data_IF_257593166266
#
_entry.id   IF_257593166266
#
_cell.length_a   1.000
_cell.length_b   1.000
_cell.length_c   1.000
_cell.angle_alpha   90.00
_cell.angle_beta   90.00
_cell.angle_gamma   90.00
#
_symmetry.space_group_name_H-M   'P 1'
#
loop_
_entity.id
_entity.type
_entity.pdbx_description
1 polymer ?
#
# COMPACT_ATOMS: atom_id res chain seq x y z
N UNK A 1 -56.29 -23.47 -12.16
CA UNK A 1 -54.65 -22.85 -11.78
C UNK A 1 -53.69 -22.65 -12.31
N UNK A 2 -53.13 -21.35 -11.90
CA UNK A 2 -53.18 -20.06 -12.84
C UNK A 2 -51.87 -20.09 -13.32
N UNK A 3 -51.49 -19.65 -14.75
CA UNK A 3 -50.24 -19.29 -15.69
C UNK A 3 -49.49 -18.93 -14.60
N UNK A 4 -49.46 -18.10 -13.89
CA UNK A 4 -48.78 -17.28 -12.60
C UNK A 4 -48.19 -18.16 -11.69
N UNK A 5 -48.17 -19.53 -10.96
CA UNK A 5 -48.00 -20.35 -10.55
C UNK A 5 -47.11 -21.30 -11.32
N UNK A 6 -47.16 -21.35 -12.75
CA UNK A 6 -45.79 -21.98 -13.68
C UNK A 6 -44.92 -21.12 -14.16
N UNK A 7 -45.43 -19.71 -13.88
CA UNK A 7 -43.93 -18.97 -14.28
C UNK A 7 -43.12 -18.52 -12.78
N UNK A 8 -43.69 -18.25 -11.63
CA UNK A 8 -43.06 -18.68 -10.48
C UNK A 8 -42.31 -19.54 -10.36
N UNK A 9 -42.99 -20.81 -10.33
CA UNK A 9 -42.45 -22.22 -10.37
C UNK A 9 -40.90 -22.14 -11.24
N UNK A 10 -40.82 -21.79 -12.52
CA UNK A 10 -40.05 -21.54 -13.26
C UNK A 10 -38.93 -20.88 -12.77
N UNK A 11 -39.52 -19.61 -12.17
CA UNK A 11 -38.21 -18.68 -11.49
C UNK A 11 -37.63 -18.90 -10.34
N UNK A 12 -38.39 -20.13 -9.65
CA UNK A 12 -37.88 -20.97 -8.40
C UNK A 12 -36.76 -21.85 -8.64
N UNK A 13 -37.11 -22.45 -9.96
CA UNK A 13 -35.85 -23.57 -10.45
C UNK A 13 -34.69 -22.72 -10.65
N UNK A 14 -34.77 -21.80 -11.80
CA UNK A 14 -33.77 -20.93 -11.95
C UNK A 14 -32.84 -20.38 -10.86
N UNK A 15 -33.56 -20.40 -10.29
CA UNK A 15 -32.54 -19.59 -8.73
C UNK A 15 -31.81 -20.73 -8.33
N UNK A 16 -32.99 -22.23 -7.79
CA UNK A 16 -32.37 -22.82 -7.19
C UNK A 16 -30.66 -23.71 -8.02
N UNK A 17 -30.86 -23.89 -9.49
CA UNK A 17 -29.36 -24.04 -10.23
C UNK A 17 -28.14 -23.09 -9.91
N UNK A 18 -28.53 -22.04 -9.37
CA UNK A 18 -27.31 -21.33 -9.62
C UNK A 18 -26.97 -20.78 -8.64
N UNK A 19 -27.12 -21.64 -7.33
CA UNK A 19 -26.13 -21.76 -5.72
C UNK A 19 -25.76 -23.33 -5.63
N UNK A 20 -26.07 -24.09 -5.92
CA UNK A 20 -25.19 -25.40 -6.48
C UNK A 20 -23.97 -25.35 -7.67
N UNK A 21 -22.98 -24.77 -7.31
CA UNK A 21 -21.14 -25.71 -7.65
C UNK A 21 -21.30 -25.81 -6.61
N UNK A 22 -20.94 -27.07 -6.37
CA UNK A 22 -19.84 -28.19 -5.17
C UNK A 22 -18.85 -28.33 -5.95
N UNK A 23 -17.60 -27.53 -5.43
CA UNK A 23 -16.37 -28.05 -4.73
C UNK A 23 -15.77 -28.85 -5.60
N UNK A 24 -14.91 -28.65 -6.56
CA UNK A 24 -13.47 -29.50 -6.98
C UNK A 24 -13.10 -28.74 -8.15
N UNK A 25 -11.75 -28.06 -7.56
CA UNK A 25 -10.81 -28.13 -8.31
C UNK A 25 -9.60 -27.53 -7.67
N UNK A 26 -9.08 -28.64 -6.65
CA UNK A 26 -7.56 -28.44 -5.89
C UNK A 26 -6.52 -28.11 -7.31
N UNK A 27 -5.65 -27.31 -7.06
CA UNK A 27 -4.80 -26.86 -8.18
C UNK A 27 -4.63 -25.47 -8.46
N UNK A 28 -4.27 -24.92 -7.44
CA UNK A 28 -3.82 -23.02 -7.78
C UNK A 28 -2.20 -23.29 -7.34
N UNK A 29 -1.91 -23.60 -8.74
CA UNK A 29 -0.36 -22.66 -9.06
C UNK A 29 -0.93 -21.39 -8.91
N UNK A 30 -0.98 -20.79 -8.08
CA UNK A 30 -1.37 -19.13 -7.96
C UNK A 30 -0.32 -18.52 -8.69
N UNK A 31 -0.36 -18.12 -9.93
CA UNK A 31 -0.32 -16.97 -10.24
C UNK A 31 -0.70 -15.87 -9.56
N UNK A 32 -0.69 -15.57 -8.69
CA UNK A 32 -0.53 -14.78 -8.19
C UNK A 32 -1.62 -13.73 -8.16
N UNK A 33 -2.75 -13.78 -7.57
CA UNK A 33 -4.12 -12.35 -8.05
C UNK A 33 -3.69 -11.62 -6.60
N UNK A 34 -2.34 -10.39 -7.03
CA UNK A 34 -2.33 -9.38 -6.16
C UNK A 34 -3.62 -9.33 -5.12
N UNK A 35 -3.29 -9.95 -3.82
CA UNK A 35 -4.18 -9.81 -2.76
C UNK A 35 -3.57 -8.01 -2.32
N UNK A 36 -4.88 -7.25 -2.73
CA UNK A 36 -4.60 -5.75 -2.79
C UNK A 36 -5.16 -6.00 -0.86
N UNK A 37 -4.20 -5.56 0.39
CA UNK A 37 -4.39 -5.34 1.27
C UNK A 37 -5.33 -3.89 1.25
N UNK A 38 -6.43 -3.55 1.51
CA UNK A 38 -6.89 -2.24 1.76
C UNK A 38 -6.04 -1.87 2.96
N UNK A 39 -5.51 -0.75 2.70
CA UNK A 39 -4.34 -0.07 3.80
C UNK A 39 -3.37 -0.81 4.53
N UNK A 40 -2.39 -0.85 3.94
CA UNK A 40 -0.92 -1.63 4.38
C UNK A 40 -0.32 -0.56 4.90
N UNK A 41 0.08 -1.02 6.61
CA UNK A 41 0.94 -0.48 7.29
C UNK A 41 1.91 -0.57 6.53
N UNK A 42 3.08 0.92 6.24
CA UNK A 42 4.15 0.57 5.92
C UNK A 42 4.80 1.56 6.97
N UNK A 43 6.12 1.73 6.80
CA UNK A 43 7.07 2.37 7.52
C UNK A 43 8.26 2.57 6.93
N UNK A 44 8.68 3.96 6.74
CA UNK A 44 9.85 4.31 6.37
C UNK A 44 10.58 4.94 7.03
N UNK A 45 11.64 3.90 6.57
CA UNK A 45 13.03 4.44 7.71
C UNK A 45 14.30 5.01 7.09
N UNK A 46 14.65 6.47 7.35
CA UNK A 46 15.85 7.47 6.80
C UNK A 46 16.92 7.12 7.80
N UNK A 47 18.19 6.71 7.19
CA UNK A 47 19.19 6.61 7.78
C UNK A 47 20.28 7.87 7.03
N UNK A 48 21.13 8.09 7.93
CA UNK A 48 22.13 8.84 8.00
C UNK A 48 23.38 8.38 7.52
N UNK A 49 23.98 8.14 6.86
CA UNK A 49 25.26 7.35 6.31
C UNK A 49 26.25 8.21 5.51
N UNK A 50 26.40 9.17 5.68
CA UNK A 50 27.17 10.83 5.19
C UNK A 50 27.92 10.56 5.50
N UNK A 51 29.70 10.43 4.58
CA UNK A 51 30.87 10.71 5.33
C UNK A 51 31.30 12.40 6.14
N UNK A 52 32.21 11.80 6.72
CA UNK A 52 32.40 13.23 7.62
C UNK A 52 31.79 13.70 8.64
N UNK A 53 31.00 12.49 9.25
CA UNK A 53 30.45 12.59 10.30
C UNK A 53 29.26 14.03 10.35
N UNK A 54 28.37 14.41 9.42
CA UNK A 54 27.79 15.22 9.12
C UNK A 54 26.20 14.99 9.29
N UNK A 55 25.29 16.09 9.84
CA UNK A 55 23.91 16.36 9.46
C UNK A 55 23.51 16.11 8.56
N UNK A 56 22.32 15.84 8.60
CA UNK A 56 21.34 16.12 7.20
C UNK A 56 19.64 16.45 7.62
N UNK A 57 19.67 17.23 7.18
CA UNK A 57 17.88 17.78 7.38
C UNK A 57 17.18 17.34 6.41
N UNK A 58 15.91 16.66 6.96
CA UNK A 58 15.01 16.29 5.99
C UNK A 58 13.69 17.21 6.46
N UNK A 59 12.88 17.29 5.30
CA UNK A 59 11.60 17.78 5.78
C UNK A 59 10.53 16.98 4.74
N UNK A 60 9.45 16.02 5.23
CA UNK A 60 8.62 15.48 4.58
C UNK A 60 7.41 15.68 4.85
N UNK A 61 6.67 15.78 3.53
CA UNK A 61 5.06 15.80 3.83
C UNK A 61 4.27 14.60 2.52
N UNK A 62 3.22 14.61 2.93
CA UNK A 62 2.27 14.08 2.27
C UNK A 62 1.46 15.07 1.36
N UNK A 63 0.20 14.55 0.79
CA UNK A 63 -1.14 15.79 0.63
C UNK A 63 -1.89 15.94 1.40
N UNK A 64 -1.74 15.20 2.79
CA UNK A 64 -2.62 15.27 3.86
C UNK A 64 -2.01 15.35 5.39
N UNK A 65 -0.61 14.88 5.21
CA UNK A 65 0.43 15.17 6.58
C UNK A 65 1.69 15.79 6.49
N UNK A 66 1.77 16.78 7.13
CA UNK A 66 3.04 17.71 6.91
C UNK A 66 3.99 16.88 8.57
N UNK A 67 4.81 16.19 8.06
CA UNK A 67 5.57 15.58 8.91
C UNK A 67 6.89 16.85 9.49
N UNK A 68 7.22 17.45 9.05
CA UNK A 68 7.98 18.92 9.59
C UNK A 68 9.69 18.61 9.35
N UNK A 69 10.03 19.39 9.55
CA UNK A 69 11.86 19.07 9.41
C UNK A 69 12.17 18.75 10.33
N UNK A 70 13.26 17.68 10.19
CA UNK A 70 14.13 16.79 11.51
C UNK A 70 15.39 17.01 10.76
N UNK A 71 16.56 16.42 11.99
CA UNK A 71 18.14 17.04 11.48
C UNK A 71 18.63 15.48 12.29
N UNK A 72 19.17 14.67 11.31
CA UNK A 72 19.38 13.11 11.57
C UNK A 72 20.80 13.08 11.63
N UNK A 73 21.32 13.11 12.81
CA UNK A 73 22.65 12.81 13.15
C UNK A 73 23.36 11.51 12.27
N UNK A 74 25.07 11.88 12.99
CA UNK A 74 25.60 11.02 11.98
C UNK A 74 25.19 9.43 12.62
N UNK A 75 25.27 8.10 11.68
CA UNK A 75 24.91 6.80 11.75
C UNK A 75 23.51 6.97 12.51
N UNK A 76 22.63 8.13 12.66
CA UNK A 76 21.45 8.31 13.40
C UNK A 76 20.03 8.01 12.22
N UNK A 77 19.14 7.66 12.47
CA UNK A 77 18.02 7.69 11.77
C UNK A 77 16.71 8.35 12.02
N UNK A 78 15.88 8.43 11.21
CA UNK A 78 14.19 9.39 10.93
C UNK A 78 13.46 8.34 10.52
N UNK A 79 12.33 8.29 11.35
CA UNK A 79 11.13 6.74 10.50
C UNK A 79 9.96 7.28 10.84
N UNK A 80 8.87 7.20 9.96
CA UNK A 80 7.41 7.07 9.96
C UNK A 80 6.91 6.02 9.69
N UNK A 81 5.16 6.06 10.30
CA UNK A 81 4.55 4.95 9.73
C UNK A 81 3.36 5.28 9.40
N UNK A 82 2.72 4.84 8.70
CA UNK A 82 1.76 5.27 7.88
C UNK A 82 0.56 3.97 7.63
N UNK A 83 -0.98 4.04 6.81
CA UNK A 83 -1.45 3.72 6.14
C UNK A 83 -1.73 3.85 4.58
N UNK A 84 -1.15 3.40 3.45
CA UNK A 84 -1.82 3.81 2.43
C UNK A 84 -3.36 3.71 2.33
N UNK A 85 -3.60 4.98 1.40
CA UNK A 85 -4.73 5.18 0.84
C UNK A 85 -5.46 3.49 -0.34
N UNK A 86 -6.11 3.84 -0.34
CA UNK A 86 -7.38 2.44 -1.48
C UNK A 86 -6.67 2.55 -2.23
N UNK A 87 -6.37 3.50 -2.56
CA UNK A 87 -5.86 4.13 -4.62
C UNK A 87 -4.68 3.74 -5.06
N UNK A 88 -3.64 3.43 -3.94
CA UNK A 88 -2.16 2.88 -3.94
C UNK A 88 -1.58 4.88 -4.28
N UNK A 89 -1.97 5.60 -4.12
CA UNK A 89 -1.84 7.28 -4.79
C UNK A 89 -1.47 7.85 -3.45
N UNK A 90 -0.75 7.20 -2.24
CA UNK A 90 -0.29 8.06 -1.32
C UNK A 90 1.65 8.10 -1.64
N UNK A 91 1.64 9.61 -1.04
CA UNK A 91 3.45 10.20 -1.80
C UNK A 91 3.55 10.50 -0.24
N UNK A 92 4.99 10.34 -0.26
CA UNK A 92 5.96 11.06 0.79
C UNK A 92 6.72 12.01 -0.07
N UNK A 93 7.14 13.01 -0.22
CA UNK A 93 7.66 13.99 -1.09
C UNK A 93 8.48 14.44 -0.11
N UNK A 94 9.88 14.54 0.10
CA UNK A 94 10.77 14.84 1.09
C UNK A 94 12.20 16.25 0.81
N UNK A 95 12.15 17.49 1.37
CA UNK A 95 13.16 18.00 0.96
C UNK A 95 14.56 17.55 2.04
N UNK A 96 15.58 17.35 1.08
CA UNK A 96 16.48 16.78 1.74
C UNK A 96 18.32 17.82 1.50
N UNK A 97 18.74 18.39 2.25
CA UNK A 97 19.23 19.27 2.79
C UNK A 97 20.83 18.31 3.70
N UNK A 98 22.10 18.85 3.00
CA UNK A 98 23.33 18.86 3.65
C UNK A 98 24.75 19.28 3.19
N UNK A 99 25.36 19.30 3.85
CA UNK A 99 26.79 20.50 3.43
C UNK A 99 27.21 19.79 1.83
N UNK A 100 26.84 18.98 1.31
CA UNK A 100 26.94 18.54 0.01
C UNK A 100 25.78 19.17 -0.72
N UNK A 101 25.02 19.69 -0.18
CA UNK A 101 23.89 19.86 -1.48
C UNK A 101 22.63 20.01 -0.89
N UNK A 102 21.58 19.89 -1.84
CA UNK A 102 19.92 19.93 -1.63
C UNK A 102 19.19 18.94 -2.79
N UNK A 103 17.99 18.89 -2.26
CA UNK A 103 17.38 18.08 -3.28
C UNK A 103 15.86 17.53 -2.55
N UNK A 104 14.67 17.18 -3.60
CA UNK A 104 13.61 17.13 -3.42
C UNK A 104 13.45 15.72 -4.09
N UNK A 105 12.85 14.95 -3.20
CA UNK A 105 12.73 13.16 -3.70
C UNK A 105 11.81 12.56 -2.77
N UNK A 106 11.48 11.65 -3.83
CA UNK A 106 9.77 10.60 -3.66
C UNK A 106 10.28 9.68 -2.40
N UNK A 107 10.49 9.38 -1.23
CA UNK A 107 10.85 8.60 -0.28
C UNK A 107 9.45 7.55 -0.39
N UNK A 108 8.55 7.69 -0.68
CA UNK A 108 7.28 6.89 -0.92
C UNK A 108 6.81 7.02 -1.58
N UNK A 109 6.19 6.48 -3.20
CA UNK A 109 5.26 6.50 -3.73
C UNK A 109 4.42 5.08 -3.72
N UNK A 110 3.06 5.10 -3.65
CA UNK A 110 2.28 3.83 -3.56
C UNK A 110 2.64 3.02 -4.84
N UNK A 111 2.33 3.72 -6.04
CA UNK A 111 2.33 3.07 -7.34
C UNK A 111 3.71 2.35 -7.38
N UNK A 112 4.70 2.75 -6.68
CA UNK A 112 6.15 2.13 -6.97
C UNK A 112 6.26 0.95 -5.80
N UNK A 113 5.73 1.43 -4.48
CA UNK A 113 6.45 0.48 -3.37
C UNK A 113 5.40 0.18 -2.59
N UNK A 114 4.45 -0.03 -2.93
CA UNK A 114 3.16 -0.86 -2.11
C UNK A 114 3.39 -1.88 -2.36
N UNK A 115 3.86 -2.80 -3.28
CA UNK A 115 4.45 -4.00 -3.50
C UNK A 115 5.76 -4.98 -2.73
N UNK A 116 6.69 -3.47 -2.56
CA UNK A 116 7.93 -4.11 -1.71
C UNK A 116 7.66 -4.12 -0.45
N UNK A 117 6.75 -3.64 0.25
CA UNK A 117 6.42 -3.49 1.58
C UNK A 117 5.75 -5.17 2.02
N UNK A 118 5.50 -6.00 0.28
CA UNK A 118 5.02 -7.30 1.39
C UNK A 118 5.80 -8.11 1.38
N UNK A 119 7.15 -8.23 1.75
CA UNK A 119 8.19 -9.50 2.10
C UNK A 119 8.39 -8.68 3.16
N UNK A 120 7.88 -8.77 4.63
CA UNK A 120 8.69 -8.51 5.75
C UNK A 120 9.69 -9.57 5.92
N UNK A 121 11.33 -9.05 6.32
CA UNK A 121 12.32 -9.48 6.21
C UNK A 121 12.23 -9.26 7.72
#
# INVERSE_FOLDING_TARGET
MSFFNKLIILLVVLFTVLWEAPCAISSRNQIGEEFIIPFQKTHVVVYNFLEGLNNFTIHCMSKDDDLGSHVIGPEDNYDWGFRSNIWGTTLFFCGLSCPYGSGTFDLYKGERDRERCLVCQ
#
